data_IF_303316931455
#
_entry.id   IF_303316931455
#
_cell.length_a   1.000
_cell.length_b   1.000
_cell.length_c   1.000
_cell.angle_alpha   90.00
_cell.angle_beta   90.00
_cell.angle_gamma   90.00
#
_symmetry.space_group_name_H-M   'P 1'
#
loop_
_entity.id
_entity.type
_entity.pdbx_description
1 polymer ?
#
# COMPACT_ATOMS: atom_id res chain seq x y z
N UNK A 1 10.77 -5.49 38.56
CA UNK A 1 9.94 -4.22 38.95
C UNK A 1 10.24 -3.36 38.15
N UNK A 2 11.46 -2.80 37.91
CA UNK A 2 12.21 -1.52 37.24
C UNK A 2 12.16 -1.84 35.72
N UNK A 3 11.87 -3.21 35.28
CA UNK A 3 11.77 -3.25 33.98
C UNK A 3 10.06 -3.42 33.27
N UNK A 4 9.48 -3.95 34.46
CA UNK A 4 7.86 -2.96 33.95
C UNK A 4 7.82 -1.81 33.16
N UNK A 5 8.42 -1.12 34.42
CA UNK A 5 8.02 0.37 34.24
C UNK A 5 8.88 1.12 32.99
N UNK A 6 10.03 0.78 32.76
CA UNK A 6 10.90 1.10 31.86
C UNK A 6 10.51 0.48 30.50
N UNK A 7 10.02 -0.59 30.21
CA UNK A 7 8.94 -0.82 29.30
C UNK A 7 7.80 -0.38 29.21
N UNK A 8 7.03 0.23 29.62
CA UNK A 8 5.80 0.91 30.08
C UNK A 8 5.88 1.80 29.46
N UNK A 9 7.55 2.68 30.35
CA UNK A 9 7.83 4.12 29.38
C UNK A 9 8.08 3.68 27.97
N UNK A 10 8.77 3.39 28.18
CA UNK A 10 8.94 2.81 26.31
C UNK A 10 7.88 2.28 25.33
N UNK A 11 7.38 1.77 25.66
CA UNK A 11 5.98 1.65 24.76
C UNK A 11 5.12 2.89 24.67
N UNK A 12 4.86 3.83 26.16
CA UNK A 12 4.48 5.14 25.83
C UNK A 12 5.09 5.90 24.95
N UNK A 13 6.71 5.45 24.45
CA UNK A 13 7.01 6.63 23.63
C UNK A 13 7.33 6.27 22.18
N UNK A 14 6.87 5.49 22.17
CA UNK A 14 6.21 4.74 20.29
C UNK A 14 5.08 5.57 19.80
N UNK A 15 5.98 6.51 18.82
CA UNK A 15 4.48 7.10 18.09
C UNK A 15 3.87 6.13 16.96
N UNK A 16 2.85 6.48 17.57
CA UNK A 16 1.44 6.19 17.03
C UNK A 16 0.98 6.89 15.63
N UNK A 17 0.56 6.97 14.43
CA UNK A 17 -0.06 7.29 13.75
C UNK A 17 -1.22 6.80 12.94
N UNK A 18 -2.53 7.32 13.32
CA UNK A 18 -3.79 7.09 12.73
C UNK A 18 -4.14 7.66 11.13
N UNK A 19 -4.08 6.79 10.24
CA UNK A 19 -4.62 7.27 9.28
C UNK A 19 -5.84 6.91 8.69
N UNK A 20 -6.93 8.16 8.16
CA UNK A 20 -8.45 7.70 8.14
C UNK A 20 -8.63 7.76 6.94
N UNK A 21 -9.32 6.34 5.89
CA UNK A 21 -8.92 5.92 4.67
C UNK A 21 -8.08 5.26 4.43
N UNK A 22 -8.39 4.13 3.67
CA UNK A 22 -7.11 3.00 3.49
C UNK A 22 -7.00 2.91 2.00
N UNK A 23 -7.28 3.67 1.06
CA UNK A 23 -7.24 3.96 -0.55
C UNK A 23 -6.09 3.75 -0.85
N UNK A 24 -5.86 4.73 -1.96
CA UNK A 24 -4.54 4.39 -2.46
C UNK A 24 -3.55 5.60 -1.66
N UNK A 25 -4.00 6.52 -1.63
CA UNK A 25 -3.03 7.71 -0.72
C UNK A 25 -2.86 7.21 0.88
N UNK A 26 -3.87 6.78 1.63
CA UNK A 26 -3.80 6.17 3.06
C UNK A 26 -2.46 4.83 2.89
N UNK A 27 -3.06 4.16 1.69
CA UNK A 27 -1.79 3.05 2.51
C UNK A 27 -0.76 3.03 1.58
N UNK A 28 -0.48 3.60 1.20
CA UNK A 28 0.94 4.49 0.12
C UNK A 28 1.66 5.26 1.37
N UNK A 29 1.10 5.97 1.83
CA UNK A 29 1.61 6.89 3.57
C UNK A 29 1.66 5.76 4.48
N UNK A 30 0.98 4.79 5.02
CA UNK A 30 1.46 3.76 5.41
C UNK A 30 2.82 3.22 5.58
N UNK A 31 2.53 2.43 4.29
CA UNK A 31 3.90 1.73 3.44
C UNK A 31 5.36 2.44 3.80
N UNK A 32 4.96 4.07 3.06
CA UNK A 32 6.38 4.83 3.03
C UNK A 32 6.71 5.11 5.06
N UNK A 33 5.68 5.07 5.72
CA UNK A 33 5.57 5.45 6.86
C UNK A 33 7.00 4.72 7.61
N UNK A 34 6.39 3.48 7.53
CA UNK A 34 6.92 2.18 7.97
C UNK A 34 8.25 1.74 7.32
N UNK A 35 8.46 1.99 5.94
CA UNK A 35 9.51 1.77 5.12
C UNK A 35 10.63 2.86 5.58
N UNK A 36 10.50 4.08 6.02
CA UNK A 36 11.06 5.41 6.30
C UNK A 36 11.25 5.47 7.61
N UNK A 37 10.78 4.44 8.71
CA UNK A 37 11.36 4.05 9.95
C UNK A 37 12.33 4.29 10.18
N UNK A 38 12.81 5.08 11.27
CA UNK A 38 14.14 5.03 11.89
C UNK A 38 14.36 3.98 13.35
N UNK A 39 12.78 3.74 13.57
CA UNK A 39 12.74 3.23 14.68
C UNK A 39 11.67 2.54 15.03
N UNK A 40 10.75 2.20 16.02
CA UNK A 40 9.93 1.80 16.37
C UNK A 40 8.60 2.64 16.37
N UNK A 41 7.56 2.34 15.31
CA UNK A 41 6.52 3.17 15.09
C UNK A 41 5.27 2.02 14.79
N UNK A 42 4.33 3.34 15.13
CA UNK A 42 2.94 1.70 15.14
C UNK A 42 1.78 2.92 14.41
N UNK A 43 1.78 2.10 13.11
CA UNK A 43 0.70 2.94 12.16
C UNK A 43 -0.82 2.22 12.16
N UNK A 44 -1.44 3.03 12.26
CA UNK A 44 -3.33 2.59 12.62
C UNK A 44 -4.13 2.88 11.02
N UNK A 45 -4.63 1.90 10.26
CA UNK A 45 -5.24 2.63 9.18
C UNK A 45 -6.72 2.10 9.73
N UNK A 46 -7.52 3.21 9.42
CA UNK A 46 -9.27 3.08 9.80
C UNK A 46 -9.76 2.84 8.09
N UNK A 47 -10.18 2.11 7.65
CA UNK A 47 -10.44 1.77 6.84
C UNK A 47 -12.50 1.70 6.87
N UNK A 48 -13.23 2.45 6.18
CA UNK A 48 -14.73 2.15 6.25
C UNK A 48 -15.69 1.15 5.63
N UNK A 49 -14.73 0.78 4.76
CA UNK A 49 -15.02 -0.32 4.02
C UNK A 49 -13.79 -1.66 4.28
N UNK A 50 -14.47 -3.02 4.30
CA UNK A 50 -13.50 -4.64 4.43
C UNK A 50 -12.64 -4.19 3.26
N UNK A 51 -12.35 -3.27 2.63
CA UNK A 51 -11.27 -3.34 1.71
C UNK A 51 -9.99 -2.50 1.64
N UNK A 52 -9.14 -2.36 2.46
CA UNK A 52 -8.00 -1.95 2.15
C UNK A 52 -7.18 -1.68 1.14
N UNK A 53 -6.37 -0.43 0.82
CA UNK A 53 -5.59 -0.09 0.03
C UNK A 53 -6.66 0.22 -1.60
N UNK A 54 -7.99 -0.01 -1.95
CA UNK A 54 -8.32 -0.19 -3.03
C UNK A 54 -9.18 1.35 -3.29
N UNK A 55 -10.58 2.18 -2.57
CA UNK A 55 -10.69 2.53 -2.52
C UNK A 55 -11.78 3.10 -3.83
N UNK A 56 -12.26 4.11 -4.03
CA UNK A 56 -12.83 3.96 -5.16
C UNK A 56 -12.59 3.60 -6.53
N UNK A 57 -11.44 4.23 -6.38
CA UNK A 57 -10.76 3.95 -8.11
C UNK A 57 -10.26 2.62 -8.61
N UNK A 58 -10.05 2.10 -7.21
CA UNK A 58 -9.38 0.87 -7.37
C UNK A 58 -10.16 -0.59 -7.12
N UNK A 59 -11.47 -0.26 -6.50
CA UNK A 59 -12.50 -0.95 -5.48
C UNK A 59 -13.62 -1.93 -6.76
N UNK A 60 -13.18 -1.19 -7.89
CA UNK A 60 -14.26 -2.01 -8.99
C UNK A 60 -13.72 -3.46 -9.11
N UNK A 61 -14.59 -4.61 -9.18
CA UNK A 61 -14.14 -6.04 -9.49
C UNK A 61 -14.13 -6.04 -11.64
N UNK A 62 -14.75 -5.08 -12.35
CA UNK A 62 -14.77 -5.34 -13.54
C UNK A 62 -13.75 -5.45 -14.15
N UNK A 63 -13.31 -6.22 -15.00
CA UNK A 63 -11.95 -6.43 -15.57
C UNK A 63 -12.02 -5.14 -17.06
N UNK A 64 -13.40 -4.61 -17.18
CA UNK A 64 -13.10 -3.69 -18.51
C UNK A 64 -13.03 -2.56 -17.46
N UNK A 65 -12.86 -1.83 -16.49
CA UNK A 65 -12.43 -0.80 -16.03
C UNK A 65 -11.39 -0.90 -15.63
N UNK A 66 -10.08 -0.27 -17.12
CA UNK A 66 -8.92 0.01 -17.28
C UNK A 66 -8.48 1.05 -16.12
N UNK A 67 -7.20 1.29 -16.57
CA UNK A 67 -6.18 2.27 -15.51
C UNK A 67 -6.13 3.23 -17.10
N UNK A 68 -5.74 4.56 -16.88
CA UNK A 68 -6.18 5.51 -17.69
C UNK A 68 -4.06 6.00 -17.76
N UNK A 69 -3.50 5.16 -17.03
CA UNK A 69 -2.02 5.38 -17.12
C UNK A 69 -1.50 4.07 -17.43
N UNK A 70 -0.19 4.12 -18.43
CA UNK A 70 0.51 2.69 -18.51
C UNK A 70 0.64 1.76 -17.50
N UNK A 71 1.10 0.42 -17.40
CA UNK A 71 1.67 -0.40 -16.20
C UNK A 71 3.25 0.41 -15.75
N UNK A 72 3.84 0.77 -16.54
CA UNK A 72 5.13 0.87 -16.39
C UNK A 72 5.47 2.33 -15.59
N UNK A 73 4.33 3.44 -15.56
CA UNK A 73 4.17 4.57 -15.03
C UNK A 73 3.38 3.96 -13.69
N UNK A 74 2.87 3.37 -13.10
CA UNK A 74 1.91 3.27 -11.97
C UNK A 74 2.55 2.48 -11.05
N UNK A 75 3.69 2.62 -10.46
CA UNK A 75 4.82 2.33 -9.27
C UNK A 75 4.23 3.12 -8.00
N UNK A 76 3.69 2.29 -7.21
CA UNK A 76 3.98 2.85 -5.60
C UNK A 76 4.89 3.56 -5.18
N UNK A 77 6.35 3.06 -5.46
CA UNK A 77 7.01 3.32 -4.66
C UNK A 77 8.42 4.17 -5.73
N UNK A 78 8.50 5.17 -5.51
CA UNK A 78 9.70 6.15 -6.17
C UNK A 78 10.66 5.57 -5.97
N UNK A 79 11.87 4.74 -5.42
CA UNK A 79 12.24 3.95 -5.45
C UNK A 79 13.10 2.79 -6.47
N UNK A 80 11.27 2.22 -6.60
CA UNK A 80 11.19 1.19 -7.31
C UNK A 80 10.49 1.97 -8.80
N UNK A 81 10.95 2.26 -9.57
CA UNK A 81 9.76 2.63 -10.80
C UNK A 81 9.33 1.45 -11.52
N UNK A 82 9.55 0.75 -11.58
CA UNK A 82 8.83 -0.67 -12.13
C UNK A 82 8.19 -1.65 -11.55
N UNK A 83 7.93 -1.39 -10.18
CA UNK A 83 7.24 -2.65 -8.93
C UNK A 83 5.92 -3.10 -9.54
N UNK A 84 5.48 -2.27 -9.91
CA UNK A 84 3.99 -2.43 -10.61
C UNK A 84 3.63 -3.54 -11.90
N UNK A 85 4.86 -3.41 -12.62
CA UNK A 85 5.37 -3.83 -13.96
C UNK A 85 5.55 -5.36 -13.35
N UNK A 86 6.40 -5.63 -12.38
CA UNK A 86 7.12 -6.23 -12.03
C UNK A 86 5.87 -7.34 -11.34
N UNK A 87 5.28 -6.84 -10.51
CA UNK A 87 3.69 -6.93 -9.86
C UNK A 87 2.70 -7.95 -11.18
N UNK A 88 2.52 -7.24 -12.18
CA UNK A 88 1.83 -7.93 -13.32
C UNK A 88 2.49 -8.79 -13.77
N UNK A 89 3.89 -9.31 -13.77
CA UNK A 89 4.49 -10.53 -14.47
C UNK A 89 4.39 -11.38 -13.92
N UNK A 90 3.73 -11.70 -12.52
CA UNK A 90 3.46 -12.64 -11.67
C UNK A 90 2.66 -13.65 -12.66
N UNK A 91 1.47 -12.89 -12.56
CA UNK A 91 0.69 -13.03 -13.41
C UNK A 91 0.55 -13.33 -14.54
N UNK A 92 1.39 -12.46 -15.46
CA UNK A 92 1.19 -12.50 -16.94
C UNK A 92 2.31 -11.56 -17.25
N UNK A 93 3.38 -12.67 -17.62
CA UNK A 93 4.47 -12.00 -18.15
C UNK A 93 4.29 -11.31 -19.60
N UNK A 94 3.34 -11.40 -20.39
CA UNK A 94 3.14 -10.38 -21.43
C UNK A 94 2.82 -8.99 -21.42
N UNK A 95 2.48 -8.32 -20.19
CA UNK A 95 2.29 -7.27 -19.90
C UNK A 95 3.99 -6.30 -19.95
N UNK A 96 3.25 -5.46 -20.73
CA UNK A 96 4.40 -4.16 -21.07
C UNK A 96 4.76 -3.33 -20.40
N UNK A 97 5.43 -2.68 -20.71
CA UNK A 97 5.16 -1.02 -19.81
C UNK A 97 4.35 -0.04 -20.58
N UNK A 98 3.65 -0.38 -21.59
CA UNK A 98 2.98 0.50 -22.30
C UNK A 98 1.36 -0.31 -21.71
N UNK A 99 1.21 -1.05 -21.33
CA UNK A 99 0.46 -1.50 -21.34
C UNK A 99 -1.41 -1.20 -20.22
N UNK A 100 -1.93 -1.27 -20.85
CA UNK A 100 -3.28 -0.74 -19.73
C UNK A 100 -3.96 -1.70 -18.87
N UNK A 101 -4.10 -2.03 -17.90
CA UNK A 101 -4.54 -3.08 -16.87
C UNK A 101 -5.44 -2.79 -16.54
N UNK A 102 -5.74 -3.88 -15.98
CA UNK A 102 -7.65 -3.05 -15.30
C UNK A 102 -7.20 -2.79 -14.03
N UNK A 103 -8.28 -1.82 -13.56
CA UNK A 103 -8.39 -0.96 -12.14
C UNK A 103 -8.26 -2.27 -11.05
N UNK A 104 -8.74 -3.10 -11.23
CA UNK A 104 -8.47 -3.89 -10.27
C UNK A 104 -7.86 -4.99 -9.83
N UNK A 105 -6.66 -4.91 -11.02
CA UNK A 105 -4.99 -5.69 -10.66
C UNK A 105 -4.08 -4.06 -9.68
N UNK A 106 -4.36 -3.05 -9.97
CA UNK A 106 -3.86 -1.84 -9.47
C UNK A 106 -4.21 -2.08 -7.74
N UNK A 107 -5.91 -2.42 -7.65
CA UNK A 107 -5.99 -2.86 -6.21
C UNK A 107 -5.22 -3.75 -5.60
N UNK A 108 -5.51 -5.18 -6.51
CA UNK A 108 -4.68 -5.99 -5.71
C UNK A 108 -3.03 -5.78 -5.35
N UNK A 109 -2.34 -5.15 -6.42
CA UNK A 109 -1.33 -4.41 -5.26
C UNK A 109 -0.54 -3.93 -5.04
N UNK A 110 -1.21 -2.91 -4.66
CA UNK A 110 -1.80 -2.09 -3.06
C UNK A 110 -2.13 -2.83 -2.21
N UNK A 111 -3.00 -3.64 -2.36
CA UNK A 111 -3.34 -4.81 -1.16
C UNK A 111 -1.63 -5.73 -0.70
N UNK A 112 -1.23 -6.70 -1.88
CA UNK A 112 -0.33 -7.31 -1.62
C UNK A 112 1.27 -5.98 -1.07
N UNK A 113 1.25 -4.71 -1.44
CA UNK A 113 2.25 -3.84 -1.15
C UNK A 113 1.97 -3.47 0.80
N UNK A 114 0.34 -3.69 1.11
CA UNK A 114 0.78 -3.26 2.14
C UNK A 114 0.66 -4.54 3.25
N UNK A 115 0.42 -5.32 2.75
CA UNK A 115 0.87 -6.90 3.45
C UNK A 115 1.74 -7.39 4.00
N UNK A 116 2.58 -6.60 2.79
CA UNK A 116 4.15 -6.80 3.33
C UNK A 116 5.28 -6.09 3.96
#
# INVERSE_FOLDING_TARGET
MLDTMSRAAHEAQVPTIVIVGAGFSGAVTAVQLLRQARGPMRVILVNETGRMARGLAYGTGSAAHVLNVPAGNMSALADAPDDFLRYCHWSDPSVRAESFVPRRQYGAYLEALLAA
#
